data_IF_788493787818
#
_entry.id   IF_788493787818
#
_cell.length_a   1.000
_cell.length_b   1.000
_cell.length_c   1.000
_cell.angle_alpha   90.00
_cell.angle_beta   90.00
_cell.angle_gamma   90.00
#
_symmetry.space_group_name_H-M   'P 1'
#
loop_
_entity.id
_entity.type
_entity.pdbx_description
1 polymer ?
#
# COMPACT_ATOMS: atom_id res chain seq x y z
N UNK A 1 -5.48 10.78 23.21
CA UNK A 1 -5.77 9.68 23.19
C UNK A 1 -4.22 9.01 22.26
N UNK A 2 -3.58 7.90 22.85
CA UNK A 2 -2.68 7.24 21.85
C UNK A 2 -2.74 6.55 21.09
N UNK A 3 -2.60 6.68 20.06
CA UNK A 3 -3.56 5.68 18.76
C UNK A 3 -2.83 4.50 19.10
N UNK A 4 -2.85 3.15 18.81
CA UNK A 4 -2.64 1.92 19.18
C UNK A 4 -2.44 1.51 17.67
N UNK A 5 -1.20 1.35 17.23
CA UNK A 5 -0.19 0.80 15.00
C UNK A 5 -0.92 -1.08 15.67
N UNK A 6 -0.71 -1.11 17.03
CA UNK A 6 -1.36 -2.99 16.40
C UNK A 6 -2.78 -3.24 16.22
N UNK A 7 -3.72 -1.99 16.89
CA UNK A 7 -5.02 -2.02 16.75
C UNK A 7 -5.66 -1.75 15.57
N UNK A 8 -4.84 -0.78 14.93
CA UNK A 8 -5.04 -0.36 13.61
C UNK A 8 -4.58 -1.16 12.46
N UNK A 9 -3.45 -1.65 12.62
CA UNK A 9 -3.01 -2.88 12.01
C UNK A 9 -3.98 -4.31 11.34
N UNK A 10 -4.79 -4.30 13.00
CA UNK A 10 -5.65 -5.82 12.95
C UNK A 10 -7.22 -5.29 12.53
N UNK A 11 -7.27 -4.46 12.43
CA UNK A 11 -8.64 -3.70 11.18
C UNK A 11 -8.01 -3.27 10.12
N UNK A 12 -6.45 -3.39 9.58
CA UNK A 12 -6.79 -3.44 8.07
C UNK A 12 -6.46 -4.51 7.86
N UNK A 13 -7.81 -5.00 6.38
CA UNK A 13 -7.74 -6.76 6.15
C UNK A 13 -6.80 -6.96 5.52
N UNK A 14 -5.16 -6.40 4.75
CA UNK A 14 -4.19 -6.71 4.60
C UNK A 14 -3.28 -6.90 5.86
N UNK A 15 -2.83 -5.95 6.29
CA UNK A 15 -1.90 -6.10 7.76
C UNK A 15 -2.37 -6.93 8.93
N UNK A 16 -3.70 -7.43 9.17
CA UNK A 16 -4.01 -8.12 9.85
C UNK A 16 -3.79 -9.87 9.40
N UNK A 17 -3.29 -9.39 8.30
CA UNK A 17 -2.96 -10.85 7.70
C UNK A 17 -1.58 -11.50 7.07
N UNK A 18 -0.98 -10.17 6.86
CA UNK A 18 0.11 -10.13 6.16
C UNK A 18 1.38 -10.03 7.42
N UNK A 19 1.74 -11.43 7.69
CA UNK A 19 2.83 -11.05 9.00
C UNK A 19 4.42 -11.81 8.71
N UNK A 20 5.13 -11.26 8.93
CA UNK A 20 6.97 -11.67 8.69
C UNK A 20 7.27 -13.17 8.58
N UNK A 21 6.39 -14.19 8.81
CA UNK A 21 6.70 -14.52 8.05
C UNK A 21 5.87 -15.58 6.80
N UNK A 22 4.31 -14.49 6.95
CA UNK A 22 3.82 -14.88 5.27
C UNK A 22 4.49 -14.08 4.31
N UNK A 23 5.12 -13.06 4.88
CA UNK A 23 5.90 -12.17 3.52
C UNK A 23 7.17 -12.91 3.01
N UNK A 24 8.13 -13.95 4.06
CA UNK A 24 9.17 -14.63 4.03
C UNK A 24 8.90 -15.25 2.96
N UNK A 25 7.53 -16.60 3.54
CA UNK A 25 7.13 -17.68 2.66
C UNK A 25 6.97 -17.32 1.08
N UNK A 26 5.94 -16.31 0.95
CA UNK A 26 5.67 -15.56 -0.75
C UNK A 26 7.10 -16.18 -1.18
N UNK A 27 8.49 -14.70 -0.72
CA UNK A 27 9.49 -14.55 -1.57
C UNK A 27 10.33 -15.90 -1.49
N UNK A 28 10.05 -16.94 -1.05
CA UNK A 28 10.90 -18.17 -0.83
C UNK A 28 10.45 -19.07 -2.07
N UNK A 29 8.76 -19.20 -2.14
CA UNK A 29 7.87 -19.65 -3.12
C UNK A 29 8.31 -18.57 -4.31
N UNK A 30 8.84 -17.53 -4.34
CA UNK A 30 9.45 -17.14 -5.52
C UNK A 30 10.97 -16.71 -5.69
N UNK A 31 11.53 -18.40 -5.25
CA UNK A 31 13.00 -18.36 -5.36
C UNK A 31 13.86 -16.90 -5.01
N UNK A 32 13.31 -16.22 -4.69
CA UNK A 32 14.14 -14.86 -3.66
C UNK A 32 15.07 -15.49 -2.78
N UNK A 33 16.49 -14.90 -3.04
CA UNK A 33 17.33 -14.94 -1.82
C UNK A 33 17.33 -14.79 -0.59
N UNK A 34 17.50 -15.24 -0.13
CA UNK A 34 17.46 -14.33 1.87
C UNK A 34 18.05 -13.02 2.07
N UNK A 35 19.22 -12.97 1.50
CA UNK A 35 19.93 -11.33 1.07
C UNK A 35 18.81 -10.30 0.77
N UNK A 36 17.94 -10.72 -0.38
CA UNK A 36 16.66 -10.15 -1.13
C UNK A 36 15.73 -9.77 -0.51
N UNK A 37 15.05 -10.89 0.55
CA UNK A 37 14.26 -11.11 1.58
C UNK A 37 13.94 -10.16 2.59
N UNK A 38 15.51 -10.07 3.18
CA UNK A 38 16.06 -9.35 4.49
C UNK A 38 15.83 -7.88 4.03
N UNK A 39 16.57 -7.57 2.79
CA UNK A 39 16.39 -6.40 2.46
C UNK A 39 14.97 -5.59 2.07
N UNK A 40 14.28 -6.58 1.45
CA UNK A 40 12.84 -5.86 1.38
C UNK A 40 12.08 -5.91 2.42
N UNK A 41 12.42 -7.30 3.33
CA UNK A 41 11.78 -6.76 5.21
C UNK A 41 12.12 -5.37 5.36
N UNK A 42 12.85 -5.17 5.44
CA UNK A 42 13.39 -3.84 6.01
C UNK A 42 12.54 -2.54 5.36
N UNK A 43 12.09 -2.64 4.32
CA UNK A 43 11.81 -2.15 3.20
C UNK A 43 10.53 -1.44 3.46
N UNK A 44 10.00 -2.96 3.53
CA UNK A 44 8.26 -3.61 4.36
C UNK A 44 8.56 -2.65 5.36
N UNK A 45 8.99 -2.85 6.67
CA UNK A 45 8.89 -2.28 7.65
C UNK A 45 8.50 -0.60 7.94
N UNK A 46 9.63 -0.21 6.88
CA UNK A 46 9.54 1.35 6.73
C UNK A 46 8.25 1.83 6.34
N UNK A 47 7.91 1.40 5.36
CA UNK A 47 6.46 1.36 4.20
C UNK A 47 5.40 1.35 5.15
N UNK A 48 5.15 0.05 6.31
CA UNK A 48 4.04 -0.34 6.73
C UNK A 48 4.06 0.80 7.60
N UNK A 49 4.62 1.53 8.99
CA UNK A 49 4.59 2.00 9.69
C UNK A 49 4.46 3.57 9.17
N UNK A 50 4.90 3.84 8.21
CA UNK A 50 4.40 4.80 7.37
C UNK A 50 3.03 4.82 6.71
N UNK A 51 2.22 3.91 6.62
CA UNK A 51 1.06 3.06 6.51
C UNK A 51 0.25 3.71 7.43
N UNK A 52 0.77 2.82 8.74
CA UNK A 52 -0.01 3.03 9.62
C UNK A 52 -0.34 4.49 10.42
N UNK A 53 1.29 5.37 10.19
CA UNK A 53 1.30 6.49 10.14
C UNK A 53 0.07 7.53 9.67
N UNK A 54 -0.77 6.90 8.68
CA UNK A 54 -1.48 7.66 7.53
C UNK A 54 -2.86 6.92 8.38
N UNK A 55 -3.29 6.01 8.76
CA UNK A 55 -4.05 5.65 9.03
C UNK A 55 -4.82 6.24 10.57
N UNK A 56 -3.70 6.21 11.12
CA UNK A 56 -3.54 7.30 12.29
C UNK A 56 -4.04 8.48 11.98
N UNK A 57 -3.44 9.50 11.53
CA UNK A 57 -3.90 10.39 11.08
C UNK A 57 -5.18 10.88 10.69
N UNK A 58 -5.52 9.95 9.71
CA UNK A 58 -7.16 9.79 9.04
C UNK A 58 -8.00 9.65 10.39
N UNK A 59 -7.80 8.91 11.43
CA UNK A 59 -8.83 8.79 12.69
C UNK A 59 -8.61 9.84 13.43
N UNK A 60 -7.40 10.54 13.22
CA UNK A 60 -7.90 11.76 14.53
C UNK A 60 -8.27 12.42 13.85
N UNK A 61 -8.42 13.14 12.88
CA UNK A 61 -9.03 14.14 11.71
C UNK A 61 -9.76 13.42 10.91
N UNK A 62 -11.24 13.41 11.57
CA UNK A 62 -12.69 12.82 11.20
C UNK A 62 -12.77 14.44 9.65
N UNK A 63 -12.31 15.75 9.53
CA UNK A 63 -12.51 16.06 8.72
C UNK A 63 -11.84 16.67 7.55
N UNK A 64 -10.84 15.62 7.33
CA UNK A 64 -9.60 15.27 6.22
C UNK A 64 -10.43 14.30 5.11
N UNK A 65 -9.75 14.55 4.14
CA UNK A 65 -9.91 13.30 3.03
C UNK A 65 -8.90 12.33 2.82
N UNK A 66 -8.90 11.45 2.33
CA UNK A 66 -8.29 10.69 1.73
C UNK A 66 -8.03 10.47 0.14
N UNK A 67 -7.30 10.88 -0.57
CA UNK A 67 -6.82 10.75 -2.32
C UNK A 67 -6.42 9.65 -2.45
N UNK A 68 -6.49 8.53 -3.15
CA UNK A 68 -6.00 7.77 -3.59
C UNK A 68 -4.81 7.97 -4.89
N UNK A 69 -3.50 7.79 -4.37
CA UNK A 69 -2.61 7.89 -5.69
C UNK A 69 -2.05 6.14 -5.73
N UNK A 70 -1.35 6.59 -7.01
CA UNK A 70 -0.52 5.55 -7.50
C UNK A 70 1.01 5.86 -7.64
N UNK A 71 2.15 4.94 -6.80
CA UNK A 71 3.16 5.32 -7.39
C UNK A 71 3.38 4.55 -8.63
N UNK A 72 4.50 5.66 -9.28
CA UNK A 72 5.16 4.98 -10.17
C UNK A 72 5.58 3.85 -10.74
N UNK A 73 5.81 3.13 -11.60
CA UNK A 73 6.80 2.19 -11.54
C UNK A 73 8.19 1.99 -10.94
N UNK A 74 8.66 1.58 -10.38
CA UNK A 74 10.17 1.32 -9.91
C UNK A 74 11.23 1.28 -10.95
N UNK A 75 11.67 2.84 -11.49
CA UNK A 75 12.92 2.83 -12.32
C UNK A 75 14.55 1.95 -11.53
N UNK A 76 14.04 0.89 -11.88
CA UNK A 76 15.33 -0.15 -11.71
C UNK A 76 16.47 -0.53 -12.52
N UNK A 77 16.74 0.83 -13.29
CA UNK A 77 17.69 0.50 -14.34
C UNK A 77 17.60 -0.54 -15.43
N UNK A 78 18.87 -0.83 -16.17
CA UNK A 78 18.64 -1.91 -17.18
C UNK A 78 19.15 -3.55 -16.38
N UNK A 79 19.10 -3.37 -15.24
CA UNK A 79 19.59 -4.41 -14.45
C UNK A 79 18.43 -5.22 -14.17
N UNK A 80 17.24 -4.70 -13.74
CA UNK A 80 16.32 -5.54 -12.85
C UNK A 80 14.79 -5.53 -14.37
N UNK A 81 13.97 -6.76 -13.74
CA UNK A 81 12.83 -7.43 -15.13
C UNK A 81 11.74 -6.44 -15.38
N UNK A 82 11.31 -6.36 -16.64
CA UNK A 82 10.41 -5.21 -17.30
C UNK A 82 9.46 -5.57 -16.74
N UNK A 83 9.23 -6.21 -15.45
CA UNK A 83 7.65 -6.53 -14.56
C UNK A 83 7.94 -5.28 -13.97
N UNK A 84 9.01 -5.00 -13.06
CA UNK A 84 8.92 -3.81 -12.25
C UNK A 84 9.06 -2.59 -12.74
N UNK A 85 9.30 -1.83 -14.65
CA UNK A 85 8.99 -1.11 -14.62
C UNK A 85 7.41 -1.31 -15.12
N UNK A 86 6.34 -1.55 -15.30
CA UNK A 86 4.93 -1.98 -15.79
C UNK A 86 4.48 -0.99 -14.92
N UNK A 87 3.07 -0.17 -15.84
CA UNK A 87 2.27 0.89 -14.97
C UNK A 87 1.45 -0.38 -13.96
N UNK A 88 1.08 0.41 -12.86
CA UNK A 88 0.41 -0.16 -12.36
C UNK A 88 -1.19 -1.07 -12.70
N UNK A 89 -1.50 -1.62 -11.88
CA UNK A 89 -2.29 -2.53 -12.43
C UNK A 89 -3.60 -2.01 -12.92
N UNK A 90 -4.69 -2.51 -13.76
CA UNK A 90 -6.07 -1.91 -14.12
C UNK A 90 -7.00 -1.34 -12.59
N UNK A 91 -6.82 -1.93 -11.69
CA UNK A 91 -7.45 -2.02 -10.76
C UNK A 91 -7.19 -0.35 -9.89
N UNK A 92 -5.53 -0.44 -9.92
CA UNK A 92 -4.79 1.05 -9.27
C UNK A 92 -5.09 1.58 -9.98
N UNK A 93 -5.23 1.56 -11.14
CA UNK A 93 -5.41 2.96 -11.99
C UNK A 93 -6.79 3.65 -12.06
N UNK A 94 -7.75 2.66 -11.93
CA UNK A 94 -9.02 2.63 -11.74
C UNK A 94 -9.29 3.55 -10.24
N UNK A 95 -8.63 3.89 -9.71
CA UNK A 95 -8.50 4.23 -8.25
C UNK A 95 -8.13 5.15 -8.18
N UNK A 96 -7.03 5.75 -9.03
CA UNK A 96 -5.84 7.21 -8.99
C UNK A 96 -6.70 8.28 -8.85
N UNK A 97 -7.03 8.91 -8.04
CA UNK A 97 -8.04 10.31 -7.75
C UNK A 97 -8.91 10.07 -7.26
N UNK A 98 -9.16 8.96 -6.73
CA UNK A 98 -10.57 8.78 -5.76
C UNK A 98 -10.42 9.21 -4.58
N UNK A 99 -11.42 9.97 -3.93
CA UNK A 99 -11.32 10.30 -2.68
C UNK A 99 -12.37 9.36 -1.52
N UNK A 100 -12.06 9.53 -0.20
CA UNK A 100 -13.06 9.36 0.66
C UNK A 100 -12.35 9.98 1.96
N UNK A 101 -13.79 10.18 2.49
CA UNK A 101 -13.88 11.36 3.27
C UNK A 101 -13.09 10.41 4.60
N UNK A 102 -12.37 11.33 5.66
CA UNK A 102 -12.41 10.65 7.30
C UNK A 102 -13.23 10.22 7.81
N UNK A 103 -14.44 10.70 7.38
CA UNK A 103 -15.38 10.62 8.37
C UNK A 103 -16.41 9.09 7.60
N UNK A 104 -15.89 8.56 7.37
CA UNK A 104 -16.37 7.08 6.93
C UNK A 104 -16.14 6.23 7.88
N UNK A 105 -17.27 5.37 7.76
CA UNK A 105 -17.11 4.22 9.45
C UNK A 105 -16.10 3.40 9.29
N UNK A 106 -15.63 2.69 7.73
CA UNK A 106 -15.01 1.92 7.64
C UNK A 106 -13.89 2.82 6.93
N UNK A 107 -13.05 3.82 7.39
CA UNK A 107 -12.42 4.13 6.38
C UNK A 107 -11.19 3.59 6.61
N UNK A 108 -10.63 2.58 7.54
CA UNK A 108 -9.29 2.18 7.42
C UNK A 108 -9.21 0.78 6.73
N UNK A 109 -10.58 -0.14 6.48
CA UNK A 109 -10.65 -1.23 5.33
C UNK A 109 -10.48 -0.50 4.26
N UNK A 110 -11.06 0.76 3.91
CA UNK A 110 -10.75 1.16 2.60
C UNK A 110 -9.97 1.72 2.18
N UNK A 111 -8.32 1.95 2.22
CA UNK A 111 -7.21 2.12 2.66
C UNK A 111 -6.31 1.36 1.74
N UNK A 112 -5.84 2.03 0.64
CA UNK A 112 -4.76 1.05 0.31
C UNK A 112 -3.33 0.93 1.59
N UNK A 113 -2.83 -0.21 1.14
CA UNK A 113 -2.77 -1.17 0.33
C UNK A 113 -3.75 -2.19 0.26
N UNK A 114 -3.81 -2.26 -1.01
CA UNK A 114 -4.99 -3.64 -1.16
C UNK A 114 -4.19 -5.33 -1.03
N UNK A 115 -2.86 -5.40 -1.41
CA UNK A 115 -1.94 -6.34 -1.45
C UNK A 115 -0.50 -5.85 -1.43
N UNK A 116 0.29 -7.27 -0.75
CA UNK A 116 1.77 -6.73 -0.88
C UNK A 116 1.92 -6.10 -2.70
N UNK A 117 2.70 -5.42 -2.57
CA UNK A 117 3.34 -4.97 -4.00
C UNK A 117 2.30 -4.02 -5.03
N UNK A 118 1.42 -3.61 -3.51
CA UNK A 118 -0.04 -2.76 -4.62
C UNK A 118 1.20 -1.01 -4.52
N UNK A 119 0.77 -0.60 -6.08
CA UNK A 119 0.69 0.73 -5.86
C UNK A 119 0.30 1.94 -5.61
N UNK A 120 -1.17 1.65 -4.96
CA UNK A 120 -1.98 2.69 -4.75
C UNK A 120 -1.43 2.98 -3.45
N UNK A 121 -1.23 4.43 -3.25
CA UNK A 121 -1.04 5.18 -1.84
C UNK A 121 -2.11 6.13 -0.93
N UNK A 122 -1.83 6.25 -0.07
CA UNK A 122 -2.96 7.03 1.03
C UNK A 122 -2.39 8.75 0.86
N UNK A 123 -2.58 9.65 0.37
CA UNK A 123 -2.50 10.47 0.59
C UNK A 123 -3.54 11.76 1.07
N UNK A 124 -3.67 12.07 2.46
CA UNK A 124 -4.33 12.76 3.55
C UNK A 124 -4.33 14.15 2.60
N UNK A 125 -5.09 15.09 2.60
CA UNK A 125 -6.03 16.17 2.11
C UNK A 125 -6.39 16.75 2.76
N UNK A 126 -6.64 18.48 2.15
CA UNK A 126 -7.86 18.99 3.66
C UNK A 126 -9.41 19.41 2.41
N UNK A 127 -10.66 19.88 2.91
CA UNK A 127 -11.51 20.27 2.27
C UNK A 127 -11.16 21.23 1.03
N UNK A 128 -10.12 21.72 1.22
CA UNK A 128 -10.25 23.51 0.16
C UNK A 128 -9.12 22.49 -1.22
N UNK A 129 -8.34 21.11 -0.89
CA UNK A 129 -7.64 20.45 -1.98
C UNK A 129 -8.52 19.01 -2.54
N UNK A 130 -10.08 19.17 -2.11
CA UNK A 130 -11.16 18.08 -2.79
C UNK A 130 -11.21 19.17 -4.29
N UNK A 131 -11.39 18.55 -5.41
CA UNK A 131 -11.57 19.11 -6.68
C UNK A 131 -13.36 19.28 -6.28
N UNK A 132 -13.74 20.30 -6.79
CA UNK A 132 -15.07 20.57 -6.79
C UNK A 132 -16.32 19.93 -7.30
N UNK A 133 -15.87 18.52 -7.64
CA UNK A 133 -16.66 17.32 -8.51
C UNK A 133 -15.79 16.14 -8.53
N UNK A 134 -14.86 16.04 -7.54
CA UNK A 134 -14.50 14.63 -6.96
C UNK A 134 -15.64 13.69 -6.97
N UNK A 135 -15.42 12.63 -7.42
CA UNK A 135 -15.94 11.27 -7.23
C UNK A 135 -15.62 10.82 -5.49
N UNK A 136 -16.77 10.95 -5.15
CA UNK A 136 -16.68 10.55 -3.23
C UNK A 136 -17.02 9.13 -3.12
N UNK A 137 -16.10 8.20 -3.08
CA UNK A 137 -16.41 6.87 -3.03
C UNK A 137 -17.02 6.64 -1.35
N UNK A 138 -17.74 6.49 -1.35
CA UNK A 138 -19.14 6.20 0.18
C UNK A 138 -19.12 4.56 0.16
N UNK A 139 -19.23 3.72 -1.31
CA UNK A 139 -18.79 2.91 -0.84
C UNK A 139 -18.00 1.95 -1.53
N UNK A 140 -16.45 1.37 -0.80
CA UNK A 140 -15.67 0.60 -1.07
C UNK A 140 -15.99 -0.74 -2.12
N UNK A 141 -16.52 -0.67 -3.13
CA UNK A 141 -16.50 -2.30 -3.50
C UNK A 141 -14.86 -2.53 -3.13
N UNK A 142 -14.49 -3.42 -2.15
CA UNK A 142 -13.43 -3.03 -1.85
C UNK A 142 -12.27 -4.16 -2.92
N UNK A 143 -11.62 -4.12 -3.15
CA UNK A 143 -10.48 -4.90 -4.02
C UNK A 143 -10.54 -6.60 -3.60
N UNK A 144 -10.28 -7.24 -4.45
CA UNK A 144 -10.03 -8.47 -4.02
C UNK A 144 -8.60 -8.63 -3.04
N UNK A 145 -8.94 -8.91 -1.48
CA UNK A 145 -7.79 -9.15 -0.62
C UNK A 145 -6.48 -10.04 -0.76
N UNK A 146 -6.37 -10.25 -1.77
CA UNK A 146 -5.40 -11.09 -2.42
C UNK A 146 -4.16 -10.89 -1.25
N UNK A 147 -3.23 -11.38 -1.19
CA UNK A 147 -1.30 -11.52 -0.16
C UNK A 147 -1.10 -10.17 -1.02
N UNK A 148 -0.60 -10.65 -2.26
CA UNK A 148 0.22 -9.72 -3.12
C UNK A 148 -0.33 -9.61 -4.50
N UNK A 149 0.02 -8.42 -5.14
CA UNK A 149 -0.34 -7.95 -6.55
C UNK A 149 -0.33 -9.23 -7.64
N UNK A 150 -1.29 -9.43 -8.45
CA UNK A 150 -1.09 -10.08 -9.47
C UNK A 150 -0.11 -9.79 -9.94
N UNK A 151 0.58 -8.63 -10.40
CA UNK A 151 1.54 -8.49 -11.42
C UNK A 151 2.81 -9.47 -10.37
N UNK A 152 3.20 -9.52 -9.57
CA UNK A 152 4.06 -10.48 -8.96
C UNK A 152 5.47 -9.40 -9.38
N UNK A 153 5.50 -8.27 -9.30
CA UNK A 153 7.32 -7.50 -9.60
C UNK A 153 7.45 -7.15 -8.35
N UNK A 154 6.99 -7.38 -7.45
CA UNK A 154 7.65 -7.08 -6.36
C UNK A 154 8.90 -8.26 -5.88
N UNK A 155 9.17 -9.96 -5.99
CA UNK A 155 9.34 -10.80 -6.10
C UNK A 155 10.22 -10.78 -7.12
N UNK A 156 9.99 -9.50 -8.45
CA UNK A 156 11.14 -9.99 -9.41
C UNK A 156 12.13 -8.68 -9.10
N UNK A 157 12.01 -8.00 -8.06
CA UNK A 157 13.03 -6.81 -7.75
C UNK A 157 14.20 -7.75 -6.96
N UNK A 158 15.45 -7.14 -7.54
CA UNK A 158 16.29 -7.20 -6.56
C UNK A 158 16.74 -6.44 -5.35
N UNK A 159 16.20 -6.61 -4.23
CA UNK A 159 15.76 -5.36 -3.20
C UNK A 159 17.57 -4.94 -2.55
N UNK A 160 18.34 -6.22 -2.53
CA UNK A 160 19.58 -6.25 -2.09
C UNK A 160 20.46 -5.04 -2.76
N UNK A 161 20.11 -4.86 -4.27
CA UNK A 161 20.89 -4.05 -4.93
C UNK A 161 20.17 -2.37 -4.75
N UNK A 162 18.73 -2.39 -3.98
CA UNK A 162 17.55 -0.63 -4.24
C UNK A 162 17.72 -0.67 -2.46
N UNK A 163 18.84 -1.58 -1.84
CA UNK A 163 18.92 -1.02 -0.17
C UNK A 163 20.00 -0.03 -0.04
N UNK A 164 18.67 1.71 0.05
CA UNK A 164 19.76 2.91 0.59
C UNK A 164 20.37 2.66 1.81
N UNK A 165 21.59 2.49 1.40
CA UNK A 165 23.27 3.23 2.30
C UNK A 165 22.94 3.58 3.28
#
# INVERSE_FOLDING_TARGET
MSIDFKDLASRHPLFSRLTGQVIWLLFEEHKASSEDIDAFMEHYLAWRNEQLSVMAALEANRGAYLRITTDPPLNTGNDAPHIASRPPCKHCRSLHGAILPASHPDIIRCLPPFALGCRCRAEIITTEQVPPNAPLIFSCEMPRRELHCASEWIFSVPWAKHRKS
#
